data_IF_764067266531
#
_entry.id   IF_764067266531
#
_cell.length_a   1.000
_cell.length_b   1.000
_cell.length_c   1.000
_cell.angle_alpha   90.00
_cell.angle_beta   90.00
_cell.angle_gamma   90.00
#
_symmetry.space_group_name_H-M   'P 1'
#
loop_
_entity.id
_entity.type
_entity.pdbx_description
1 polymer ?
#
# COMPACT_ATOMS: atom_id res chain seq x y z
N UNK A 1 26.65 -2.08 -74.25
CA UNK A 1 26.09 -3.53 -74.74
C UNK A 1 24.62 -3.01 -74.13
N UNK A 2 23.54 -3.31 -74.49
CA UNK A 2 22.04 -3.01 -73.82
C UNK A 2 21.84 -4.74 -73.75
N UNK A 3 21.81 -5.03 -72.82
CA UNK A 3 21.46 -6.13 -72.94
C UNK A 3 19.72 -6.73 -72.52
N UNK A 4 19.47 -6.92 -72.97
CA UNK A 4 17.68 -7.21 -73.48
C UNK A 4 16.93 -7.75 -72.31
N UNK A 5 17.69 -9.21 -72.23
CA UNK A 5 17.25 -10.03 -71.10
C UNK A 5 17.12 -9.83 -69.71
N UNK A 6 17.98 -8.62 -69.18
CA UNK A 6 17.93 -8.26 -67.70
C UNK A 6 17.80 -6.92 -67.64
N UNK A 7 17.15 -6.22 -67.31
CA UNK A 7 16.51 -4.43 -67.44
C UNK A 7 16.86 -4.26 -66.57
N UNK A 8 18.58 -3.12 -66.30
CA UNK A 8 18.63 -3.13 -65.13
C UNK A 8 18.39 -1.97 -64.72
N UNK A 9 17.67 -1.20 -65.22
CA UNK A 9 16.56 -0.09 -64.77
C UNK A 9 15.69 0.01 -64.68
N UNK A 10 15.10 -0.82 -64.54
CA UNK A 10 13.79 -2.10 -64.26
C UNK A 10 14.10 -2.71 -62.88
N UNK A 11 15.21 -3.18 -62.53
CA UNK A 11 15.59 -3.86 -61.77
C UNK A 11 15.83 -2.96 -60.21
N UNK A 12 16.19 -1.58 -61.20
CA UNK A 12 17.01 -0.53 -59.99
C UNK A 12 15.60 -0.03 -59.33
N UNK A 13 14.67 0.32 -60.37
CA UNK A 13 13.49 0.88 -60.00
C UNK A 13 12.69 0.05 -58.72
N UNK A 14 12.25 -1.12 -59.03
CA UNK A 14 11.81 -2.15 -58.42
C UNK A 14 12.55 -2.54 -56.64
N UNK A 15 13.91 -2.23 -56.92
CA UNK A 15 14.59 -2.18 -55.41
C UNK A 15 13.79 -0.89 -54.65
N UNK A 16 14.24 0.64 -55.56
CA UNK A 16 13.52 1.76 -54.83
C UNK A 16 12.62 1.37 -54.57
N UNK A 17 11.19 0.74 -55.20
CA UNK A 17 10.20 0.77 -54.73
C UNK A 17 9.95 -0.30 -53.40
N UNK A 18 10.47 -1.31 -53.44
CA UNK A 18 10.70 -2.48 -52.78
C UNK A 18 10.84 -1.62 -50.84
N UNK A 19 12.25 -0.61 -51.26
CA UNK A 19 12.46 -0.19 -49.74
C UNK A 19 11.89 0.95 -49.36
N UNK A 20 10.73 1.95 -50.44
CA UNK A 20 9.71 2.74 -50.20
C UNK A 20 8.38 2.08 -49.47
N UNK A 21 7.96 0.99 -50.12
CA UNK A 21 7.19 -0.12 -49.32
C UNK A 21 7.34 -0.16 -48.00
N UNK A 22 8.09 -0.77 -47.67
CA UNK A 22 8.97 -1.07 -46.63
C UNK A 22 9.11 0.23 -45.01
N UNK A 23 9.70 1.30 -45.85
CA UNK A 23 9.43 1.99 -44.81
C UNK A 23 7.81 2.63 -44.87
N UNK A 24 6.96 2.29 -45.85
CA UNK A 24 5.76 3.13 -45.66
C UNK A 24 5.01 1.90 -44.37
N UNK A 25 5.10 0.98 -44.64
CA UNK A 25 4.78 -0.27 -43.75
C UNK A 25 5.05 0.07 -41.98
N UNK A 26 6.49 0.22 -42.23
CA UNK A 26 7.31 0.57 -41.29
C UNK A 26 6.58 1.79 -40.40
N UNK A 27 6.17 2.95 -40.89
CA UNK A 27 5.46 4.32 -41.02
C UNK A 27 4.13 3.93 -40.53
N UNK A 28 3.06 3.28 -41.20
CA UNK A 28 1.67 2.73 -41.03
C UNK A 28 1.59 1.80 -39.23
N UNK A 29 2.69 1.28 -39.54
CA UNK A 29 2.91 0.48 -37.89
C UNK A 29 3.04 1.14 -36.83
N UNK A 30 3.86 2.19 -36.57
CA UNK A 30 4.62 3.18 -35.53
C UNK A 30 2.62 4.33 -35.74
N UNK A 31 2.14 4.65 -36.71
CA UNK A 31 0.77 5.58 -36.59
C UNK A 31 -0.25 4.39 -36.22
N UNK A 32 -0.36 3.20 -36.85
CA UNK A 32 -1.17 2.30 -35.59
C UNK A 32 -1.16 2.32 -34.42
N UNK A 33 -0.11 2.18 -34.00
CA UNK A 33 0.64 1.86 -32.73
C UNK A 33 0.70 2.57 -31.68
N UNK A 34 0.94 4.23 -31.93
CA UNK A 34 1.42 5.25 -31.84
C UNK A 34 2.74 5.24 -31.21
N UNK A 35 3.41 4.37 -31.13
CA UNK A 35 5.19 3.67 -30.89
C UNK A 35 5.75 4.31 -31.76
N UNK A 36 6.97 5.42 -31.28
CA UNK A 36 8.20 5.23 -32.53
C UNK A 36 9.18 3.88 -32.05
N UNK A 37 8.74 3.33 -31.34
CA UNK A 37 9.81 2.04 -31.44
C UNK A 37 8.79 0.54 -30.94
N UNK A 38 8.38 -0.06 -31.93
CA UNK A 38 7.35 -1.00 -31.99
C UNK A 38 8.02 -2.65 -31.63
N UNK A 39 8.96 -2.44 -32.07
CA UNK A 39 9.99 -3.66 -32.18
C UNK A 39 11.87 -3.60 -31.83
N UNK A 40 12.38 -4.63 -31.08
CA UNK A 40 13.64 -4.74 -30.84
C UNK A 40 14.64 -4.49 -31.58
N UNK A 41 14.21 -4.75 -32.89
CA UNK A 41 14.72 -4.26 -34.23
C UNK A 41 15.07 -2.50 -34.87
N UNK A 42 13.86 -2.26 -34.34
CA UNK A 42 13.91 -0.32 -34.86
C UNK A 42 15.47 -0.17 -33.54
N UNK A 43 15.07 0.05 -32.15
CA UNK A 43 15.82 0.21 -31.31
C UNK A 43 15.83 -0.90 -30.22
N UNK A 44 16.95 -1.59 -29.97
CA UNK A 44 17.00 -2.32 -29.03
C UNK A 44 17.43 -1.74 -27.39
N UNK A 45 18.03 -0.54 -27.80
CA UNK A 45 18.21 -0.31 -26.00
C UNK A 45 17.17 0.40 -26.23
N UNK A 46 16.32 1.59 -26.53
CA UNK A 46 15.08 2.24 -26.73
C UNK A 46 13.84 0.85 -25.93
N UNK A 47 13.93 0.19 -26.53
CA UNK A 47 12.47 -0.79 -26.24
C UNK A 47 12.71 -1.60 -24.85
N UNK A 48 14.77 -1.87 -24.65
CA UNK A 48 14.71 -2.50 -23.03
C UNK A 48 14.77 -1.57 -22.18
N UNK A 49 15.06 -0.29 -22.31
CA UNK A 49 14.66 1.35 -21.74
C UNK A 49 13.19 1.33 -20.54
N UNK A 50 12.30 1.23 -22.37
CA UNK A 50 10.42 1.33 -22.07
C UNK A 50 10.50 0.57 -21.29
N UNK A 51 10.57 -0.99 -21.31
CA UNK A 51 10.37 -2.03 -20.99
C UNK A 51 10.36 -1.65 -19.77
N UNK A 52 11.89 -1.31 -19.53
CA UNK A 52 12.03 -1.10 -17.81
C UNK A 52 11.03 -0.17 -17.23
N UNK A 53 11.29 0.84 -17.68
CA UNK A 53 10.21 1.89 -17.36
C UNK A 53 8.79 1.59 -16.87
N UNK A 54 7.89 0.56 -17.83
CA UNK A 54 6.64 -0.15 -17.75
C UNK A 54 6.61 -0.82 -16.20
N UNK A 55 7.50 -1.75 -16.45
CA UNK A 55 7.55 -2.53 -15.29
C UNK A 55 8.01 -1.78 -14.28
N UNK A 56 8.40 -0.68 -13.94
CA UNK A 56 8.86 0.36 -12.97
C UNK A 56 7.60 1.11 -12.33
N UNK A 57 6.72 1.35 -13.38
CA UNK A 57 5.34 2.27 -13.75
C UNK A 57 4.34 1.53 -13.13
N UNK A 58 4.46 0.32 -13.32
CA UNK A 58 3.17 -1.60 -12.70
C UNK A 58 3.92 -1.54 -11.55
N UNK A 59 5.06 -1.87 -11.12
CA UNK A 59 5.12 -1.93 -10.05
C UNK A 59 5.02 -0.35 -8.90
N UNK A 60 4.87 0.80 -8.97
CA UNK A 60 5.00 1.63 -8.77
C UNK A 60 3.36 1.57 -8.52
N UNK A 61 2.47 1.50 -9.41
CA UNK A 61 0.89 1.09 -9.38
C UNK A 61 0.61 0.30 -8.22
N UNK A 62 0.85 -0.76 -8.03
CA UNK A 62 0.41 -1.88 -7.13
C UNK A 62 1.30 -1.60 -5.90
N UNK A 63 1.96 -0.59 -5.82
CA UNK A 63 2.64 -0.24 -4.48
C UNK A 63 2.56 1.13 -3.95
N UNK A 64 1.85 1.83 -4.37
CA UNK A 64 0.52 2.55 -4.34
C UNK A 64 -0.67 2.47 -3.55
N UNK A 65 -1.35 1.42 -3.94
CA UNK A 65 -2.75 0.40 -3.39
C UNK A 65 -1.74 -0.30 -2.04
N UNK A 66 -0.99 -0.83 -2.11
CA UNK A 66 0.03 -1.26 -0.58
C UNK A 66 -0.39 -0.21 0.41
N UNK A 67 0.33 1.01 -0.08
CA UNK A 67 0.40 2.04 0.88
C UNK A 67 -1.01 2.75 1.22
N UNK A 68 -1.89 2.28 0.37
CA UNK A 68 -3.32 2.76 0.74
C UNK A 68 -3.75 1.82 1.87
N UNK A 69 -3.51 0.08 1.83
CA UNK A 69 -3.86 -0.60 2.92
C UNK A 69 -3.27 -0.23 3.80
N UNK A 70 -1.85 0.14 3.98
CA UNK A 70 -1.10 0.76 5.40
C UNK A 70 -2.15 1.79 6.04
N UNK A 71 -2.18 2.93 5.10
CA UNK A 71 -2.65 3.61 5.28
C UNK A 71 -4.15 3.62 6.40
N UNK A 72 -5.22 2.53 5.56
CA UNK A 72 -6.26 2.20 6.35
C UNK A 72 -5.93 1.92 7.67
N UNK A 73 -5.01 0.67 7.39
CA UNK A 73 -5.17 -0.06 8.44
C UNK A 73 -4.30 0.62 9.90
N UNK A 74 -3.56 1.81 9.93
CA UNK A 74 -3.30 2.71 10.43
C UNK A 74 -4.53 3.38 10.52
N UNK A 75 -5.50 3.81 10.16
CA UNK A 75 -6.15 4.46 10.60
C UNK A 75 -7.61 3.39 11.60
N UNK A 76 -7.71 2.54 10.79
CA UNK A 76 -8.44 0.88 11.95
C UNK A 76 -7.72 1.46 12.90
N UNK A 77 -5.72 1.05 13.38
CA UNK A 77 -5.77 1.13 14.67
C UNK A 77 -6.27 2.30 15.48
N UNK A 78 -5.93 3.54 14.82
CA UNK A 78 -5.91 4.57 15.48
C UNK A 78 -7.34 5.05 16.22
N UNK A 79 -8.55 4.69 15.48
CA UNK A 79 -9.67 4.46 15.68
C UNK A 79 -10.29 3.94 17.08
N UNK A 80 -9.24 2.95 16.63
CA UNK A 80 -9.60 1.97 18.00
C UNK A 80 -8.42 2.43 19.30
N UNK A 81 -7.26 3.47 18.91
CA UNK A 81 -6.73 3.83 19.97
C UNK A 81 -7.11 4.77 20.65
N UNK A 82 -7.98 5.75 20.22
CA UNK A 82 -8.70 6.97 20.52
C UNK A 82 -10.02 6.56 21.26
N UNK A 83 -10.62 5.52 21.22
CA UNK A 83 -11.59 5.23 22.22
C UNK A 83 -11.17 4.40 23.43
N UNK A 84 -10.19 3.78 23.01
CA UNK A 84 -9.58 3.02 24.26
C UNK A 84 -8.58 4.26 25.18
N UNK A 85 -8.42 5.41 24.49
CA UNK A 85 -7.86 6.71 24.96
C UNK A 85 -9.12 7.09 26.30
N UNK A 86 -10.19 7.29 25.44
CA UNK A 86 -11.60 7.90 25.82
C UNK A 86 -11.85 7.09 27.13
N UNK A 87 -11.57 5.69 27.36
CA UNK A 87 -11.90 5.19 28.17
C UNK A 87 -10.47 4.98 29.28
N UNK A 88 -9.51 5.65 28.99
CA UNK A 88 -8.70 5.59 30.30
C UNK A 88 -8.83 7.18 30.92
N UNK A 89 -9.42 7.94 30.39
CA UNK A 89 -9.62 9.28 30.49
C UNK A 89 -11.13 8.97 31.75
N UNK A 90 -11.93 8.03 31.25
CA UNK A 90 -12.98 8.40 32.32
C UNK A 90 -12.91 7.77 33.30
N UNK A 91 -12.00 6.29 33.37
CA UNK A 91 -11.35 5.43 34.14
C UNK A 91 -10.60 6.20 35.71
N UNK A 92 -9.76 7.49 34.85
CA UNK A 92 -8.92 8.40 35.59
C UNK A 92 -9.71 9.63 36.51
N UNK A 93 -10.71 10.24 35.73
CA UNK A 93 -11.87 10.40 36.51
C UNK A 93 -12.43 9.96 37.75
N UNK A 94 -12.88 8.15 37.10
CA UNK A 94 -13.47 7.88 38.27
C UNK A 94 -12.78 7.48 39.69
N UNK A 95 -11.58 7.24 39.37
CA UNK A 95 -10.14 7.04 39.77
C UNK A 95 -9.93 8.03 41.33
N UNK A 96 -10.36 9.27 40.33
CA UNK A 96 -10.03 10.35 41.49
C UNK A 96 -11.31 10.81 41.89
N UNK A 97 -12.13 10.68 41.82
CA UNK A 97 -13.36 10.66 42.30
C UNK A 97 -13.51 10.16 43.38
N UNK A 98 -13.14 8.58 43.53
CA UNK A 98 -12.81 7.34 44.36
C UNK A 98 -12.54 8.00 45.59
N UNK A 99 -11.25 8.78 45.15
CA UNK A 99 -10.44 9.00 46.28
C UNK A 99 -10.55 9.90 47.11
N UNK A 100 -11.86 10.64 46.77
CA UNK A 100 -12.18 11.85 47.60
C UNK A 100 -13.26 11.14 49.11
N UNK A 101 -12.55 11.83 50.76
CA UNK A 101 -12.58 11.63 51.35
C UNK A 101 -13.78 11.71 51.94
N UNK A 102 -14.51 12.24 50.95
CA UNK A 102 -16.15 12.43 51.78
C UNK A 102 -17.12 11.19 50.61
N UNK A 103 -16.52 10.46 50.07
CA UNK A 103 -17.46 9.39 49.47
C UNK A 103 -17.43 8.14 50.35
N UNK A 104 -19.33 7.58 50.69
CA UNK A 104 -19.54 6.63 51.45
C UNK A 104 -18.15 5.30 50.70
N UNK A 105 -18.53 4.43 51.37
CA UNK A 105 -17.86 3.08 51.03
C UNK A 105 -18.91 2.44 49.77
N UNK A 106 -20.36 2.60 50.01
CA UNK A 106 -21.10 2.22 48.72
C UNK A 106 -21.05 3.31 47.85
N UNK A 107 -20.43 4.41 47.56
CA UNK A 107 -20.24 4.99 46.49
C UNK A 107 -18.94 5.31 46.05
N UNK A 108 -17.51 4.21 46.91
CA UNK A 108 -17.04 4.04 46.02
C UNK A 108 -16.71 2.42 45.37
N UNK A 109 -17.67 1.53 45.99
CA UNK A 109 -18.19 0.19 45.56
C UNK A 109 -19.12 0.47 43.97
N UNK A 110 -19.59 1.33 43.93
CA UNK A 110 -20.67 1.99 42.40
C UNK A 110 -19.72 2.51 41.72
N UNK A 111 -18.77 3.26 42.00
CA UNK A 111 -17.41 4.39 41.09
C UNK A 111 -16.77 2.86 40.56
N UNK A 112 -15.84 1.78 41.45
CA UNK A 112 -15.32 0.58 41.18
C UNK A 112 -16.12 -0.14 40.09
N UNK A 113 -17.39 0.01 40.17
CA UNK A 113 -18.26 -1.37 39.50
C UNK A 113 -18.32 -0.26 37.60
N UNK A 114 -18.66 0.46 37.74
CA UNK A 114 -18.22 1.64 36.82
C UNK A 114 -16.85 1.39 36.09
N UNK A 115 -15.51 1.60 37.19
CA UNK A 115 -14.41 1.33 36.34
C UNK A 115 -14.09 -0.25 35.74
N UNK A 116 -14.68 -1.24 36.49
CA UNK A 116 -14.63 -2.65 36.08
C UNK A 116 -15.34 -2.80 34.72
N UNK A 117 -16.55 -2.19 34.57
CA UNK A 117 -17.12 -2.34 33.28
C UNK A 117 -16.68 -1.66 32.05
N UNK A 118 -15.29 -0.31 32.51
CA UNK A 118 -15.23 0.13 31.51
C UNK A 118 -13.93 -0.51 31.02
N UNK A 119 -13.02 -1.05 31.89
CA UNK A 119 -12.19 -2.25 31.68
C UNK A 119 -12.23 -3.46 30.85
N UNK A 120 -13.76 -3.96 31.31
CA UNK A 120 -14.50 -4.67 29.98
C UNK A 120 -14.44 -4.54 29.03
N UNK A 121 -14.96 -3.28 29.04
CA UNK A 121 -14.88 -2.55 27.25
C UNK A 121 -13.68 -2.79 26.50
N UNK A 122 -12.59 -1.47 27.57
CA UNK A 122 -11.38 -1.47 27.36
C UNK A 122 -10.74 -2.83 26.89
N UNK A 123 -10.72 -3.85 27.01
CA UNK A 123 -10.25 -5.43 26.55
C UNK A 123 -11.17 -5.67 25.62
N UNK A 124 -12.13 -5.66 25.49
CA UNK A 124 -13.05 -5.77 24.14
C UNK A 124 -12.50 -5.18 22.97
N UNK A 125 -12.62 -4.05 23.26
CA UNK A 125 -12.05 -3.10 21.78
C UNK A 125 -10.68 -3.48 21.87
N UNK A 126 -9.50 -4.06 22.77
CA UNK A 126 -8.35 -4.21 22.39
C UNK A 126 -8.30 -5.29 21.15
N UNK A 127 -9.32 -6.02 21.98
CA UNK A 127 -9.49 -8.30 21.09
C UNK A 127 -10.14 -7.89 19.80
N UNK A 128 -11.05 -7.30 19.77
CA UNK A 128 -12.02 -6.84 18.54
C UNK A 128 -11.44 -6.22 17.31
N UNK A 129 -10.68 -5.14 17.58
CA UNK A 129 -9.81 -4.24 16.76
C UNK A 129 -8.93 -5.19 15.84
N UNK A 130 -9.65 -4.58 14.37
CA UNK A 130 -9.15 -6.24 13.23
C UNK A 130 -9.37 -5.64 11.85
N UNK A 131 -8.14 -5.68 11.17
CA UNK A 131 -7.92 -5.47 9.72
C UNK A 131 -8.19 -6.32 8.75
N UNK A 132 -8.90 -6.59 8.17
CA UNK A 132 -8.31 -8.15 7.19
C UNK A 132 -7.98 -9.00 7.71
N UNK A 133 -8.54 -9.72 8.76
CA UNK A 133 -8.85 -10.50 9.45
C UNK A 133 -7.19 -10.30 10.29
N UNK A 134 -6.60 -9.71 10.65
CA UNK A 134 -5.56 -9.73 11.21
C UNK A 134 -5.88 -8.85 12.63
N UNK A 135 -5.55 -9.00 13.95
CA UNK A 135 -5.79 -8.56 15.04
C UNK A 135 -4.76 -7.38 15.11
N UNK A 136 -4.88 -6.18 15.68
CA UNK A 136 -4.02 -4.34 15.70
C UNK A 136 -3.20 -4.48 16.91
N UNK A 137 -4.21 -4.53 18.16
CA UNK A 137 -3.54 -4.25 19.28
C UNK A 137 -3.88 -4.80 20.66
N UNK A 138 -3.93 -6.57 20.51
CA UNK A 138 -4.28 -7.54 21.37
C UNK A 138 -2.93 -7.96 21.86
N UNK A 139 -1.87 -7.48 20.89
CA UNK A 139 -0.42 -7.82 20.73
C UNK A 139 0.11 -9.26 19.92
N UNK A 140 -1.20 -10.09 19.73
CA UNK A 140 -0.40 -10.75 18.44
C UNK A 140 -0.09 -10.21 17.11
N UNK A 141 -0.33 -8.71 16.73
CA UNK A 141 -0.11 -8.28 15.65
C UNK A 141 1.83 -8.66 15.48
N UNK A 142 2.24 -9.03 14.53
CA UNK A 142 3.37 -9.36 14.14
C UNK A 142 3.82 -8.08 13.12
N UNK A 143 4.76 -7.14 13.23
CA UNK A 143 4.94 -5.99 12.51
C UNK A 143 5.52 -6.46 10.83
N UNK A 144 4.57 -5.85 10.53
CA UNK A 144 3.89 -5.96 8.83
C UNK A 144 4.82 -5.10 7.95
N UNK A 145 5.25 -5.90 6.72
CA UNK A 145 5.90 -4.58 5.97
C UNK A 145 5.42 -4.50 4.69
N UNK A 146 4.87 -2.89 4.28
CA UNK A 146 4.20 -3.02 3.13
C UNK A 146 5.21 -2.41 2.02
N UNK A 147 5.31 -3.24 0.93
CA UNK A 147 5.54 -3.22 -0.28
C UNK A 147 5.29 -1.57 -0.81
N UNK A 148 5.95 -0.33 -0.63
CA UNK A 148 5.67 0.81 -1.21
C UNK A 148 6.67 1.16 -2.34
N UNK A 149 7.39 0.43 -3.26
CA UNK A 149 8.34 1.31 -4.07
C UNK A 149 8.15 -0.35 -4.73
N UNK A 150 9.00 -0.09 -6.32
CA UNK A 150 9.05 -1.10 -7.52
C UNK A 150 9.74 -1.82 -7.37
N UNK A 151 10.99 -1.60 -6.58
CA UNK A 151 12.14 -2.55 -6.20
C UNK A 151 11.93 -3.11 -5.01
N UNK A 152 12.90 -4.39 -5.20
CA UNK A 152 12.98 -5.07 -3.95
C UNK A 152 13.26 -4.53 -2.70
N UNK A 153 12.56 -4.76 -1.62
CA UNK A 153 13.50 -4.18 -0.29
C UNK A 153 12.69 -2.34 0.21
N UNK A 154 11.88 -2.07 -0.78
CA UNK A 154 11.60 -0.88 -0.73
C UNK A 154 10.03 -0.78 0.11
N UNK A 155 10.68 -1.24 1.49
CA UNK A 155 9.50 -1.56 2.48
C UNK A 155 8.91 -0.43 3.51
N UNK A 156 8.01 -0.20 4.03
CA UNK A 156 7.54 0.58 5.33
C UNK A 156 7.26 -0.71 6.41
N UNK A 157 8.30 -0.59 7.50
CA UNK A 157 7.44 -1.86 9.10
C UNK A 157 6.40 -0.86 9.56
N UNK A 158 5.20 -1.42 10.03
CA UNK A 158 4.39 -0.48 10.64
C UNK A 158 4.49 -1.91 11.95
N UNK A 159 4.77 -1.25 13.17
CA UNK A 159 4.44 -2.04 14.31
C UNK A 159 3.46 -1.36 15.23
N UNK A 160 2.93 -2.46 15.85
CA UNK A 160 1.53 -1.45 16.53
C UNK A 160 1.94 -2.40 18.42
N UNK A 161 1.75 -1.15 19.16
CA UNK A 161 2.51 -2.04 20.48
C UNK A 161 0.59 -3.06 20.88
N UNK A 162 1.43 -3.61 22.08
CA UNK A 162 -0.02 -4.33 22.58
C UNK A 162 -0.69 -3.37 23.60
N UNK A 163 -1.99 -3.49 23.61
CA UNK A 163 -2.92 -2.27 24.51
C UNK A 163 -3.24 -3.21 24.73
N UNK A 164 -3.24 -4.75 25.48
CA UNK A 164 -4.06 -5.76 26.77
C UNK A 164 -4.02 -5.05 28.10
N UNK A 165 -5.06 -5.09 28.79
CA UNK A 165 -5.36 -4.12 30.21
C UNK A 165 -4.40 -4.46 30.94
N UNK A 166 -3.49 -5.93 30.98
CA UNK A 166 -2.59 -6.20 32.21
C UNK A 166 -1.48 -5.36 32.06
N UNK A 167 -1.15 -4.65 30.46
CA UNK A 167 0.11 -3.67 30.45
C UNK A 167 0.11 -2.32 30.82
N UNK A 168 -1.16 -2.10 30.91
CA UNK A 168 -1.44 -0.53 31.18
C UNK A 168 -0.86 -0.47 32.51
N UNK A 169 -0.92 -1.00 33.51
CA UNK A 169 -0.74 -0.85 34.78
C UNK A 169 1.08 -0.51 35.51
N UNK A 170 2.00 -0.87 34.27
CA UNK A 170 3.12 -0.92 34.14
C UNK A 170 3.99 0.65 34.17
N UNK A 171 2.86 1.65 33.38
CA UNK A 171 3.29 3.09 33.19
C UNK A 171 2.75 3.57 34.09
N UNK A 172 2.52 3.56 35.30
CA UNK A 172 2.10 4.25 36.52
C UNK A 172 3.14 4.02 37.68
#
# INVERSE_FOLDING_TARGET
MVTINTNLQSLTAQRHLSASQLSLTTTMQRLSSGLRVNSAKDDAAGLAISERMNTQVRGMAVASRNANDGISLSQVAEGAMQKLMDILQRSRELAVQAANGTNSSSDRQALDSERAQLLQEFSRIASSSNFNGQKLIDGSFMAQSFQVGANAGEVIGVNLPSLQAPNLGAYG
#
